data_IF_225751294314
#
_entry.id   IF_225751294314
#
_cell.length_a   1.000
_cell.length_b   1.000
_cell.length_c   1.000
_cell.angle_alpha   90.00
_cell.angle_beta   90.00
_cell.angle_gamma   90.00
#
_symmetry.space_group_name_H-M   'P 1'
#
loop_
_entity.id
_entity.type
_entity.pdbx_description
1 polymer ?
#
# COMPACT_ATOMS: atom_id res chain seq x y z
N UNK A 1 20.86 35.10 17.23
CA UNK A 1 19.51 34.94 17.90
C UNK A 1 18.98 33.47 18.17
N UNK A 2 19.14 33.06 19.53
CA UNK A 2 19.11 31.69 19.98
C UNK A 2 17.50 31.79 20.45
N UNK A 3 16.34 31.24 20.11
CA UNK A 3 15.08 31.17 20.43
C UNK A 3 15.16 29.59 21.22
N UNK A 4 15.06 29.93 22.64
CA UNK A 4 14.56 28.91 23.13
C UNK A 4 13.38 28.42 23.47
N UNK A 5 13.58 26.65 22.99
CA UNK A 5 12.58 25.86 22.95
C UNK A 5 12.15 25.47 24.77
N UNK A 6 10.74 26.01 25.15
CA UNK A 6 10.36 25.87 26.05
C UNK A 6 10.03 24.73 26.14
N UNK A 7 9.97 23.74 27.29
CA UNK A 7 9.70 22.35 27.30
C UNK A 7 8.06 22.69 28.15
N UNK A 8 7.10 22.72 26.89
CA UNK A 8 5.44 22.33 27.55
C UNK A 8 5.28 21.15 26.99
N UNK A 9 4.80 20.18 27.33
CA UNK A 9 4.34 19.25 26.52
C UNK A 9 2.73 20.02 26.98
N UNK A 10 2.31 20.11 25.98
CA UNK A 10 0.73 20.27 25.49
C UNK A 10 -0.16 19.17 25.70
N UNK A 11 -0.19 18.80 27.09
CA UNK A 11 -1.28 17.51 27.40
C UNK A 11 -2.59 18.43 27.02
N UNK A 12 -3.03 18.46 26.21
CA UNK A 12 -4.52 18.84 26.14
C UNK A 12 -5.44 17.83 26.62
N UNK A 13 -5.87 18.06 27.98
CA UNK A 13 -6.98 17.29 28.67
C UNK A 13 -8.00 17.95 27.85
N UNK A 14 -8.27 16.85 26.67
CA UNK A 14 -9.55 16.90 26.23
C UNK A 14 -10.70 16.86 27.00
N UNK A 15 -11.14 18.25 27.95
CA UNK A 15 -12.87 17.86 28.70
C UNK A 15 -13.82 17.64 27.91
N UNK A 16 -13.63 16.34 29.12
CA UNK A 16 -15.07 15.39 28.94
C UNK A 16 -16.09 15.94 29.38
N UNK A 17 -16.68 16.40 28.66
CA UNK A 17 -18.30 16.90 28.47
C UNK A 17 -19.15 16.01 29.00
N UNK A 18 -19.35 15.57 30.01
CA UNK A 18 -20.24 14.64 30.73
C UNK A 18 -21.79 14.77 30.31
N UNK A 19 -22.02 15.65 29.59
CA UNK A 19 -23.57 16.00 29.18
C UNK A 19 -23.67 15.25 27.19
N UNK A 20 -22.14 15.12 26.85
CA UNK A 20 -22.18 14.59 25.44
C UNK A 20 -22.41 12.89 25.02
N UNK A 21 -22.05 12.82 26.38
CA UNK A 21 -21.74 10.88 26.54
C UNK A 21 -23.02 10.33 26.78
N UNK A 22 -24.39 10.53 26.92
CA UNK A 22 -25.26 9.80 27.47
C UNK A 22 -25.60 8.40 26.08
N UNK A 23 -25.38 9.03 24.47
CA UNK A 23 -25.65 8.14 23.68
C UNK A 23 -24.79 7.81 23.21
N UNK A 24 -23.28 7.69 23.97
CA UNK A 24 -22.42 6.99 23.30
C UNK A 24 -22.15 5.80 24.03
N UNK A 25 -23.44 4.49 23.79
CA UNK A 25 -22.65 3.91 24.18
C UNK A 25 -22.26 2.54 23.45
N UNK A 26 -21.32 1.85 24.46
CA UNK A 26 -20.65 0.57 24.12
C UNK A 26 -21.52 -0.42 24.13
N UNK A 27 -21.74 -0.78 23.29
CA UNK A 27 -23.01 -2.14 23.26
C UNK A 27 -21.89 -3.45 22.77
N UNK A 28 -22.23 -5.12 23.26
CA UNK A 28 -22.04 -6.31 23.36
C UNK A 28 -22.18 -6.64 21.90
N UNK A 29 -21.61 -7.12 21.04
CA UNK A 29 -21.98 -7.59 20.09
C UNK A 29 -21.64 -9.40 19.86
N UNK A 30 -22.42 -10.32 19.53
CA UNK A 30 -22.12 -11.66 19.39
C UNK A 30 -21.89 -11.70 18.00
N UNK A 31 -20.49 -11.75 18.29
CA UNK A 31 -19.63 -12.33 16.53
C UNK A 31 -19.42 -13.94 17.43
N UNK A 32 -19.80 -14.41 16.11
CA UNK A 32 -19.34 -16.13 16.24
C UNK A 32 -17.37 -16.31 16.53
N UNK A 33 -17.58 -16.82 17.47
CA UNK A 33 -16.06 -17.34 17.05
C UNK A 33 -15.12 -16.08 18.74
N UNK A 34 -15.53 -14.58 18.65
CA UNK A 34 -15.08 -14.06 19.52
C UNK A 34 -16.47 -13.71 20.52
N UNK A 35 -15.67 -13.64 21.73
CA UNK A 35 -16.48 -13.85 23.06
C UNK A 35 -16.42 -11.98 23.40
N UNK A 36 -17.63 -11.21 23.83
CA UNK A 36 -17.71 -10.31 24.62
C UNK A 36 -16.87 -8.96 23.39
N UNK A 37 -17.16 -9.30 22.08
CA UNK A 37 -16.91 -8.03 21.50
C UNK A 37 -17.55 -6.54 21.83
N UNK A 38 -16.56 -5.83 21.93
CA UNK A 38 -17.65 -4.48 22.46
C UNK A 38 -17.51 -3.32 21.40
N UNK A 39 -18.15 -2.85 20.73
CA UNK A 39 -18.67 -1.56 19.41
C UNK A 39 -18.78 -0.91 20.24
N UNK A 40 -17.63 0.72 19.66
CA UNK A 40 -17.72 1.94 19.78
C UNK A 40 -17.73 2.83 18.72
N UNK A 41 -17.52 4.05 18.86
CA UNK A 41 -16.87 5.23 17.91
C UNK A 41 -15.42 4.54 17.32
N UNK A 42 -15.27 4.70 16.23
CA UNK A 42 -13.82 4.86 15.77
C UNK A 42 -13.47 6.47 15.59
N UNK A 43 -11.90 5.90 15.30
CA UNK A 43 -11.21 6.69 15.56
C UNK A 43 -11.20 7.35 13.39
N UNK A 44 -11.53 8.60 13.08
CA UNK A 44 -11.86 8.91 11.61
C UNK A 44 -10.66 9.51 11.00
N UNK A 45 -9.74 9.74 11.61
CA UNK A 45 -8.28 10.31 10.95
C UNK A 45 -7.41 8.86 10.91
N UNK A 46 -7.92 7.66 11.23
CA UNK A 46 -7.31 6.18 10.76
C UNK A 46 -7.80 5.72 9.62
N UNK A 47 -7.63 6.30 8.41
CA UNK A 47 -8.39 5.47 7.51
C UNK A 47 -7.91 4.12 7.50
N UNK A 48 -8.73 3.06 7.21
CA UNK A 48 -8.53 1.73 6.47
C UNK A 48 -8.95 0.91 7.88
N UNK A 49 -8.09 -0.24 8.45
CA UNK A 49 -7.96 -1.00 9.22
C UNK A 49 -6.88 -0.82 10.03
N UNK A 50 -7.25 -0.36 11.35
CA UNK A 50 -5.56 0.18 12.46
C UNK A 50 -5.38 -0.75 13.13
N UNK A 51 -4.95 -2.05 13.78
CA UNK A 51 -4.69 -2.34 15.09
C UNK A 51 -4.44 -1.28 16.22
N UNK A 52 -5.23 -1.57 17.40
CA UNK A 52 -5.00 -0.76 18.51
C UNK A 52 -4.51 -1.32 19.31
N UNK A 53 -4.26 -1.23 20.90
CA UNK A 53 -3.53 -1.93 22.09
C UNK A 53 -4.79 -3.15 22.25
N UNK A 54 -6.21 -2.94 22.16
CA UNK A 54 -7.11 -3.43 22.89
C UNK A 54 -7.96 -3.69 21.74
N UNK A 55 -8.23 -3.95 20.40
CA UNK A 55 -9.09 -3.86 19.04
C UNK A 55 -8.47 -3.51 17.90
N UNK A 56 -9.63 -3.36 17.37
CA UNK A 56 -9.23 -2.66 15.91
C UNK A 56 -10.52 -1.53 15.50
N UNK A 57 -9.55 -0.59 15.01
CA UNK A 57 -10.77 0.82 14.38
C UNK A 57 -10.20 0.45 12.92
N UNK A 58 -11.61 0.66 12.45
CA UNK A 58 -12.25 0.25 11.00
C UNK A 58 -12.82 1.72 10.52
N UNK A 59 -11.81 2.51 9.25
CA UNK A 59 -12.52 4.04 8.91
C UNK A 59 -12.64 3.73 7.56
N UNK A 60 -13.86 4.18 6.96
CA UNK A 60 -13.67 4.37 5.85
C UNK A 60 -14.75 5.84 4.71
N UNK A 61 -14.16 6.53 3.73
CA UNK A 61 -14.62 7.61 3.64
C UNK A 61 -15.46 7.28 2.41
N UNK A 62 -16.98 7.93 2.66
CA UNK A 62 -18.22 7.81 1.32
C UNK A 62 -19.07 8.75 1.23
N UNK A 63 -19.58 9.03 0.63
CA UNK A 63 -20.68 10.68 0.92
C UNK A 63 -21.63 9.95 2.17
N UNK A 64 -21.88 11.41 2.61
CA UNK A 64 -22.72 11.63 3.87
C UNK A 64 -23.88 11.16 4.03
N UNK A 65 -24.57 10.43 3.11
CA UNK A 65 -25.66 10.22 2.86
C UNK A 65 -25.91 8.49 2.72
N UNK A 66 -24.70 7.93 2.61
CA UNK A 66 -24.12 6.91 2.23
C UNK A 66 -24.47 5.55 3.19
N UNK A 67 -25.53 4.43 2.63
CA UNK A 67 -25.94 3.80 4.04
C UNK A 67 -24.32 2.61 3.68
N UNK A 68 -23.82 2.67 4.93
CA UNK A 68 -21.97 2.41 4.95
C UNK A 68 -22.26 0.84 6.13
N UNK A 69 -21.95 -0.61 5.60
CA UNK A 69 -21.94 -1.38 6.23
C UNK A 69 -20.44 -1.83 6.37
N UNK A 70 -20.01 -2.52 7.37
CA UNK A 70 -18.98 -3.06 7.39
C UNK A 70 -19.18 -4.73 7.64
N UNK A 71 -18.88 -5.35 6.76
CA UNK A 71 -18.64 -6.52 6.65
C UNK A 71 -17.70 -7.67 7.43
N UNK A 72 -17.57 -8.36 7.87
CA UNK A 72 -16.94 -9.56 8.62
C UNK A 72 -17.36 -11.07 7.63
N UNK A 73 -15.99 -11.21 7.53
CA UNK A 73 -15.45 -12.97 7.10
C UNK A 73 -15.47 -13.76 7.39
N UNK A 74 -15.55 -14.88 7.53
CA UNK A 74 -14.61 -15.76 8.16
C UNK A 74 -13.28 -16.36 6.93
N UNK A 75 -12.35 -16.78 6.90
CA UNK A 75 -11.36 -17.34 6.19
C UNK A 75 -11.74 -18.51 5.38
N UNK A 76 -12.16 -18.50 4.17
CA UNK A 76 -13.02 -19.48 3.02
C UNK A 76 -14.19 -19.44 3.41
N UNK A 77 -15.07 -19.13 4.23
CA UNK A 77 -16.29 -18.31 4.31
C UNK A 77 -16.62 -18.14 2.55
N UNK A 78 -18.14 -17.95 1.73
CA UNK A 78 -18.72 -17.77 0.72
C UNK A 78 -19.39 -16.21 1.02
N UNK A 79 -19.66 -16.11 1.91
CA UNK A 79 -20.53 -14.87 2.26
C UNK A 79 -20.27 -14.03 4.11
N UNK A 80 -20.43 -13.08 4.00
CA UNK A 80 -20.15 -12.49 5.05
C UNK A 80 -20.84 -13.34 6.22
N UNK A 81 -20.63 -13.37 7.73
CA UNK A 81 -21.13 -13.79 8.80
C UNK A 81 -21.78 -13.01 9.79
N UNK A 82 -21.28 -11.60 9.39
CA UNK A 82 -21.77 -10.15 10.29
C UNK A 82 -21.59 -9.04 9.37
N UNK A 83 -22.67 -8.54 9.46
CA UNK A 83 -22.93 -7.50 9.16
C UNK A 83 -23.24 -5.69 9.80
N UNK A 84 -22.26 -5.20 10.25
CA UNK A 84 -22.67 -3.78 11.34
C UNK A 84 -23.02 -2.24 10.21
N UNK A 85 -24.27 -2.36 9.95
CA UNK A 85 -24.36 -1.05 9.54
C UNK A 85 -23.64 0.24 10.61
N UNK A 86 -23.06 1.20 9.80
CA UNK A 86 -22.28 2.31 10.34
C UNK A 86 -23.30 3.74 10.42
N UNK A 87 -24.30 3.59 11.30
CA UNK A 87 -25.40 4.63 11.03
C UNK A 87 -24.30 5.82 11.06
N UNK A 88 -25.39 7.21 11.16
CA UNK A 88 -24.94 8.68 11.96
C UNK A 88 -23.99 9.38 12.84
N UNK A 89 -24.50 7.88 13.97
CA UNK A 89 -23.40 7.92 14.97
C UNK A 89 -21.77 7.63 14.86
N UNK A 90 -21.78 6.76 13.61
CA UNK A 90 -20.54 6.28 13.57
C UNK A 90 -19.74 7.51 12.55
N UNK A 91 -20.15 8.56 11.87
CA UNK A 91 -19.46 9.73 11.20
C UNK A 91 -19.15 10.53 11.64
N UNK A 92 -18.26 11.20 11.15
CA UNK A 92 -17.93 12.34 10.99
C UNK A 92 -17.15 13.10 9.58
N UNK A 93 -18.28 14.00 9.71
CA UNK A 93 -17.98 14.35 8.17
C UNK A 93 -18.00 13.40 6.92
N UNK A 94 -17.50 13.03 6.16
CA UNK A 94 -17.23 11.84 5.33
C UNK A 94 -16.85 10.60 5.37
N UNK A 95 -16.21 10.38 7.03
CA UNK A 95 -15.48 9.18 7.38
C UNK A 95 -16.52 8.75 8.31
N UNK A 96 -16.60 7.47 8.07
CA UNK A 96 -17.43 6.36 8.78
C UNK A 96 -16.25 5.55 9.58
N UNK A 97 -16.79 5.47 11.00
CA UNK A 97 -15.76 4.86 12.13
C UNK A 97 -16.06 4.00 13.16
N UNK A 98 -15.41 2.89 13.25
CA UNK A 98 -16.13 2.47 13.96
C UNK A 98 -14.29 1.40 14.93
N UNK A 99 -14.98 1.47 16.53
CA UNK A 99 -13.65 0.59 17.12
C UNK A 99 -14.59 -0.59 17.49
N UNK A 100 -13.87 -2.14 17.18
CA UNK A 100 -14.39 -2.87 17.98
C UNK A 100 -13.07 -3.64 18.99
N UNK A 101 -13.71 -3.44 20.03
CA UNK A 101 -12.71 -3.83 21.27
C UNK A 101 -12.49 -5.62 21.67
N UNK A 102 -11.41 -5.77 21.57
CA UNK A 102 -11.29 -7.54 22.24
C UNK A 102 -11.84 -8.38 20.90
N UNK A 103 -11.88 -7.65 19.27
CA UNK A 103 -11.75 -8.59 18.29
C UNK A 103 -10.54 -8.86 17.98
N UNK A 104 -11.20 -10.47 17.83
CA UNK A 104 -9.85 -11.65 17.79
C UNK A 104 -9.97 -11.74 15.78
N UNK A 105 -9.37 -11.38 14.67
CA UNK A 105 -8.72 -11.24 13.75
C UNK A 105 -8.23 -12.55 12.71
N UNK A 106 -7.86 -13.78 13.63
CA UNK A 106 -6.73 -14.77 13.04
C UNK A 106 -7.77 -15.26 11.80
N UNK A 107 -8.96 -15.32 11.64
CA UNK A 107 -9.65 -15.96 10.87
C UNK A 107 -10.46 -15.77 10.13
N UNK A 108 -10.50 -14.17 10.24
CA UNK A 108 -11.21 -12.85 9.64
C UNK A 108 -10.88 -12.52 8.29
N UNK A 109 -11.43 -12.02 7.78
CA UNK A 109 -11.23 -10.87 6.65
C UNK A 109 -12.61 -10.48 6.17
N UNK A 110 -12.12 -9.18 5.81
CA UNK A 110 -13.62 -8.09 5.75
C UNK A 110 -13.57 -7.22 4.30
N UNK A 111 -14.46 -6.79 4.10
CA UNK A 111 -14.65 -5.55 3.25
C UNK A 111 -15.89 -4.51 3.68
N UNK A 112 -15.89 -3.35 2.37
CA UNK A 112 -17.22 -2.39 3.33
C UNK A 112 -18.40 -2.91 2.39
N UNK A 113 -19.86 -2.60 2.37
CA UNK A 113 -20.93 -2.69 1.60
C UNK A 113 -21.30 -0.88 1.80
N UNK A 114 -21.59 -0.01 0.70
CA UNK A 114 -21.69 1.25 0.56
C UNK A 114 -22.87 1.07 -0.72
N UNK A 115 -24.12 1.75 0.23
CA UNK A 115 -25.11 2.15 -1.01
C UNK A 115 -25.74 0.58 -1.91
N UNK A 116 -25.49 -0.72 -1.33
CA UNK A 116 -25.63 -2.04 -1.46
C UNK A 116 -24.69 -2.66 -2.09
N UNK A 117 -23.45 -1.87 -2.75
CA UNK A 117 -22.39 -2.73 -3.13
C UNK A 117 -21.05 -2.73 -2.57
N UNK A 118 -20.12 -4.00 -3.17
CA UNK A 118 -19.06 -4.55 -2.28
C UNK A 118 -18.10 -3.27 -2.44
N UNK A 119 -16.90 -2.59 -1.45
CA UNK A 119 -15.92 -2.43 -2.26
C UNK A 119 -15.24 -2.28 -1.20
N UNK A 120 -13.49 -2.77 -1.64
CA UNK A 120 -12.33 -3.40 -1.23
C UNK A 120 -11.75 -1.99 -0.29
N UNK A 121 -11.19 -2.02 0.96
CA UNK A 121 -10.58 -0.73 1.53
C UNK A 121 -9.41 -0.82 0.51
N UNK A 122 -9.70 0.89 0.00
CA UNK A 122 -8.56 1.65 -0.31
C UNK A 122 -6.97 1.23 0.35
N UNK A 123 -7.23 1.57 1.90
CA UNK A 123 -6.31 0.92 2.75
C UNK A 123 -5.63 -0.27 3.04
N UNK A 124 -6.61 -0.62 2.81
CA UNK A 124 -6.25 -2.29 3.25
C UNK A 124 -4.54 -2.65 3.04
N UNK A 125 -3.93 -3.20 3.79
CA UNK A 125 -2.89 -3.87 3.96
C UNK A 125 -2.34 -4.83 3.60
N UNK A 126 -2.97 -6.04 3.27
CA UNK A 126 -3.74 -7.10 2.73
C UNK A 126 -4.75 -7.65 2.19
N UNK A 127 -4.80 -8.76 0.86
CA UNK A 127 -6.20 -8.40 -0.09
C UNK A 127 -5.71 -10.14 -0.61
N UNK A 128 -6.59 -11.19 -0.07
CA UNK A 128 -7.09 -12.39 -0.20
C UNK A 128 -7.92 -12.35 -1.49
N UNK A 129 -8.49 -13.30 -2.46
CA UNK A 129 -8.22 -13.60 -3.56
C UNK A 129 -8.10 -13.35 -4.59
N UNK A 130 -6.99 -12.90 -5.23
CA UNK A 130 -5.94 -12.34 -6.49
C UNK A 130 -4.55 -13.13 -6.26
N UNK A 131 -4.46 -14.10 -5.53
CA UNK A 131 -3.47 -15.31 -5.64
C UNK A 131 -2.65 -15.37 -6.99
N UNK A 132 -3.77 -15.30 -8.03
CA UNK A 132 -2.99 -16.25 -9.19
C UNK A 132 -3.07 -14.93 -10.31
N UNK A 133 -1.93 -14.45 -10.71
CA UNK A 133 -1.73 -13.38 -12.00
C UNK A 133 -2.46 -13.50 -13.37
N UNK A 134 -2.90 -12.52 -13.31
CA UNK A 134 -4.41 -13.10 -15.03
C UNK A 134 -5.35 -13.95 -14.73
N UNK A 135 -5.67 -14.36 -13.79
CA UNK A 135 -6.95 -14.92 -13.41
C UNK A 135 -8.39 -14.09 -14.01
N UNK A 136 -9.15 -14.51 -14.83
CA UNK A 136 -10.09 -14.15 -15.11
C UNK A 136 -10.92 -13.15 -14.23
N UNK A 137 -11.68 -12.34 -14.82
CA UNK A 137 -12.12 -11.37 -13.84
C UNK A 137 -13.32 -12.08 -12.98
N UNK A 138 -13.61 -11.95 -11.32
CA UNK A 138 -14.64 -12.30 -11.01
C UNK A 138 -15.36 -11.60 -10.46
N UNK A 139 -16.66 -12.28 -10.86
CA UNK A 139 -17.93 -11.51 -10.77
C UNK A 139 -18.62 -11.51 -9.55
N UNK A 140 -17.71 -12.27 -8.56
CA UNK A 140 -18.38 -13.06 -6.64
C UNK A 140 -17.93 -11.80 -6.17
N UNK A 141 -18.48 -10.82 -5.50
CA UNK A 141 -17.90 -9.57 -4.96
C UNK A 141 -18.09 -10.18 -3.72
N UNK A 142 -18.15 -11.18 -3.16
CA UNK A 142 -17.06 -11.68 -1.50
C UNK A 142 -15.99 -12.70 -2.02
N UNK A 143 -15.67 -12.33 -3.20
CA UNK A 143 -14.51 -13.15 -3.24
C UNK A 143 -13.12 -12.74 -2.72
N UNK A 144 -13.30 -11.52 -3.72
CA UNK A 144 -11.92 -10.51 -3.08
C UNK A 144 -12.14 -9.81 -1.90
N UNK A 145 -10.99 -9.88 -0.67
CA UNK A 145 -11.80 -9.06 0.26
C UNK A 145 -10.14 -8.50 1.25
N UNK A 146 -10.58 -7.98 1.61
CA UNK A 146 -9.27 -7.17 2.90
C UNK A 146 -9.21 -8.37 4.00
N UNK A 147 -7.43 -7.94 4.12
CA UNK A 147 -7.71 -8.74 5.62
C UNK A 147 -6.88 -8.26 6.79
N UNK A 148 -6.94 -8.51 7.92
CA UNK A 148 -5.84 -8.25 8.81
C UNK A 148 -4.37 -8.23 8.83
N UNK A 149 -3.73 -7.09 9.07
CA UNK A 149 -2.42 -7.09 9.65
C UNK A 149 -2.31 -7.76 11.13
N UNK A 150 -2.04 -8.61 10.89
CA UNK A 150 -1.17 -9.27 12.40
C UNK A 150 -0.22 -8.42 13.11
N UNK A 151 -0.77 -7.25 13.84
CA UNK A 151 0.56 -6.44 14.17
C UNK A 151 1.61 -6.82 14.92
N UNK A 152 2.24 -7.97 15.09
CA UNK A 152 3.44 -8.53 15.34
C UNK A 152 4.35 -8.29 14.43
N UNK A 153 4.95 -6.73 14.40
CA UNK A 153 6.12 -6.28 13.76
C UNK A 153 6.59 -7.64 13.05
N UNK A 154 7.31 -7.19 11.73
CA UNK A 154 8.04 -8.16 11.42
C UNK A 154 9.72 -8.06 11.91
N UNK A 155 9.91 -9.03 12.68
CA UNK A 155 11.45 -8.71 13.11
C UNK A 155 12.28 -8.45 11.83
N UNK A 156 12.81 -7.58 11.98
CA UNK A 156 13.78 -7.04 10.74
C UNK A 156 15.34 -7.32 11.42
N UNK A 157 15.62 -7.56 12.84
CA UNK A 157 16.70 -7.88 13.68
C UNK A 157 17.69 -6.78 13.77
N UNK A 158 18.77 -7.48 13.02
CA UNK A 158 20.08 -6.09 12.90
C UNK A 158 20.08 -5.49 11.67
N UNK A 159 19.17 -5.71 10.85
CA UNK A 159 18.82 -5.00 9.53
C UNK A 159 19.57 -3.79 9.29
N UNK A 160 19.81 -3.47 8.26
CA UNK A 160 20.43 -1.98 8.22
C UNK A 160 20.54 -1.72 6.19
N UNK A 161 19.67 -0.74 5.88
CA UNK A 161 19.63 -0.69 4.99
C UNK A 161 21.01 0.14 3.86
N UNK A 162 21.34 -0.07 2.50
CA UNK A 162 22.69 0.17 2.54
C UNK A 162 22.64 1.96 1.91
N UNK A 163 23.96 2.47 2.56
CA UNK A 163 23.75 3.95 2.30
C UNK A 163 25.13 3.94 1.40
N UNK A 164 23.92 3.60 0.03
CA UNK A 164 24.33 4.19 -1.15
C UNK A 164 24.23 5.92 -1.86
N UNK A 165 24.85 6.48 -2.51
CA UNK A 165 24.66 7.58 -2.33
C UNK A 165 24.07 8.01 -4.01
N UNK A 166 23.22 8.79 -4.51
CA UNK A 166 22.61 8.44 -5.98
C UNK A 166 24.04 8.78 -7.48
N UNK A 167 25.23 9.41 -6.66
CA UNK A 167 26.41 9.28 -7.88
C UNK A 167 26.87 7.85 -7.65
N UNK A 168 26.84 7.37 -6.72
CA UNK A 168 26.96 5.61 -7.01
C UNK A 168 26.43 4.49 -7.34
N UNK A 169 24.95 5.05 -7.34
CA UNK A 169 23.73 4.21 -7.66
C UNK A 169 24.02 3.21 -9.08
N UNK A 170 24.29 2.02 -8.70
CA UNK A 170 23.66 1.41 -10.38
C UNK A 170 22.71 1.09 -10.00
N UNK A 171 21.66 1.17 -10.96
CA UNK A 171 19.79 0.93 -10.50
C UNK A 171 19.81 -0.13 -11.60
N UNK A 172 18.90 -1.45 -11.21
CA UNK A 172 18.61 -2.23 -12.28
C UNK A 172 16.72 -2.47 -11.77
N UNK A 173 16.26 -1.90 -12.91
CA UNK A 173 14.53 -2.18 -13.48
C UNK A 173 14.05 -3.54 -13.58
N UNK A 174 13.77 -3.95 -12.93
CA UNK A 174 12.65 -5.10 -12.68
C UNK A 174 11.39 -5.18 -12.49
N UNK A 175 10.77 -5.97 -13.36
CA UNK A 175 9.25 -6.37 -12.85
C UNK A 175 9.05 -7.87 -12.16
N UNK A 176 8.59 -7.71 -11.04
CA UNK A 176 8.51 -8.68 -10.06
C UNK A 176 8.73 -10.52 -10.69
N UNK A 177 7.21 -10.21 -10.96
CA UNK A 177 6.82 -11.45 -12.17
C UNK A 177 7.72 -11.99 -13.23
N UNK A 178 7.78 -10.88 -14.32
CA UNK A 178 8.62 -11.02 -15.51
C UNK A 178 10.27 -11.63 -15.22
N UNK A 179 10.96 -10.61 -14.44
CA UNK A 179 11.96 -11.06 -14.71
C UNK A 179 12.49 -12.23 -14.30
N UNK A 180 11.83 -12.96 -12.94
CA UNK A 180 12.36 -14.76 -13.13
C UNK A 180 11.13 -15.72 -13.31
N UNK A 181 10.26 -15.67 -14.36
CA UNK A 181 9.49 -16.33 -14.90
C UNK A 181 9.89 -17.46 -15.78
N UNK A 182 10.79 -17.07 -16.30
CA UNK A 182 11.38 -18.12 -17.37
C UNK A 182 13.13 -18.94 -16.99
N UNK A 183 13.35 -18.20 -15.38
CA UNK A 183 14.69 -18.41 -14.50
C UNK A 183 14.53 -20.12 -14.32
N UNK A 184 16.10 -20.58 -14.58
CA UNK A 184 16.07 -21.88 -13.71
C UNK A 184 15.78 -21.85 -12.18
N UNK A 185 14.48 -21.66 -12.29
CA UNK A 185 13.93 -21.43 -10.52
C UNK A 185 12.82 -22.77 -10.45
N UNK A 186 12.53 -23.16 -9.11
CA UNK A 186 11.71 -23.96 -8.60
C UNK A 186 10.27 -23.34 -9.29
N UNK A 187 9.33 -23.94 -9.93
CA UNK A 187 8.37 -23.57 -10.59
C UNK A 187 7.83 -22.81 -9.11
N UNK A 188 7.79 -22.90 -7.90
CA UNK A 188 6.84 -22.42 -6.76
C UNK A 188 7.37 -20.94 -6.74
N UNK A 189 8.98 -20.49 -6.92
CA UNK A 189 9.75 -19.47 -7.35
C UNK A 189 9.89 -18.15 -8.09
N UNK A 190 9.51 -19.01 -9.15
CA UNK A 190 9.22 -18.39 -10.58
C UNK A 190 8.18 -17.18 -10.32
N UNK A 191 8.60 -16.03 -10.43
CA UNK A 191 7.60 -14.43 -10.61
C UNK A 191 7.40 -14.24 -9.65
N UNK A 192 7.83 -14.39 -7.93
CA UNK A 192 7.51 -14.34 -6.78
C UNK A 192 8.81 -13.27 -6.23
N UNK A 193 8.36 -12.51 -4.85
CA UNK A 193 9.43 -11.75 -4.00
C UNK A 193 10.63 -12.48 -3.70
N UNK A 194 10.04 -14.18 -3.53
CA UNK A 194 11.24 -14.98 -2.89
C UNK A 194 11.90 -15.17 -4.03
N UNK A 195 11.60 -15.88 -5.67
CA UNK A 195 12.62 -15.51 -6.64
C UNK A 195 13.34 -14.45 -6.91
N UNK A 196 13.13 -13.13 -6.73
CA UNK A 196 13.79 -11.86 -7.02
C UNK A 196 15.12 -12.43 -5.68
N UNK A 197 14.83 -12.85 -4.77
CA UNK A 197 15.74 -12.95 -3.86
C UNK A 197 16.95 -14.06 -4.54
N UNK A 198 16.83 -14.74 -5.55
CA UNK A 198 17.39 -16.14 -5.65
C UNK A 198 18.36 -15.37 -7.13
N UNK A 199 18.31 -14.36 -7.64
CA UNK A 199 18.60 -13.43 -8.54
C UNK A 199 20.32 -12.83 -7.87
N UNK A 200 19.87 -12.23 -6.47
CA UNK A 200 21.24 -11.85 -5.92
C UNK A 200 22.38 -12.03 -6.21
N UNK A 201 23.26 -12.87 -6.58
CA UNK A 201 24.34 -13.72 -6.95
C UNK A 201 24.74 -13.09 -8.40
N UNK A 202 23.68 -13.12 -9.19
CA UNK A 202 23.67 -12.25 -10.71
C UNK A 202 24.09 -10.98 -10.98
N UNK A 203 22.97 -10.15 -9.47
CA UNK A 203 23.58 -8.50 -9.44
C UNK A 203 24.65 -8.54 -9.14
N UNK A 204 24.81 -8.78 -7.92
CA UNK A 204 26.20 -8.81 -7.32
C UNK A 204 27.73 -9.46 -8.28
N UNK A 205 27.43 -10.05 -9.27
CA UNK A 205 28.44 -10.20 -10.43
C UNK A 205 28.41 -9.14 -11.46
N UNK A 206 27.03 -8.64 -11.31
CA UNK A 206 26.51 -7.16 -12.26
C UNK A 206 27.66 -5.82 -12.17
N UNK A 207 27.55 -6.35 -10.63
CA UNK A 207 27.64 -5.13 -9.94
C UNK A 207 26.85 -3.74 -9.53
N UNK A 208 25.71 -4.55 -9.37
CA UNK A 208 24.33 -3.92 -8.79
C UNK A 208 23.82 -3.70 -7.77
N UNK A 209 23.99 -2.37 -7.09
CA UNK A 209 23.48 -2.23 -6.24
C UNK A 209 22.55 -1.18 -5.54
N UNK A 210 21.31 -1.45 -6.50
CA UNK A 210 20.05 -0.91 -6.26
C UNK A 210 19.45 -1.59 -7.23
N UNK A 211 18.17 -2.24 -6.73
CA UNK A 211 17.15 -2.46 -7.60
C UNK A 211 15.56 -1.97 -7.68
N UNK A 212 15.15 -1.39 -9.02
CA UNK A 212 13.87 -0.40 -8.96
C UNK A 212 12.65 -2.02 -9.02
N UNK A 213 11.83 -1.93 -8.12
CA UNK A 213 10.77 -2.74 -8.45
C UNK A 213 9.58 -1.97 -9.59
N UNK A 214 9.34 -2.06 -10.60
CA UNK A 214 8.04 -2.03 -11.03
C UNK A 214 6.62 -2.25 -10.10
N UNK A 215 5.79 -1.47 -9.88
CA UNK A 215 4.80 -1.81 -9.30
C UNK A 215 4.23 -3.13 -8.73
N UNK A 216 4.65 -2.83 -7.01
CA UNK A 216 4.77 -4.71 -6.36
C UNK A 216 3.45 -4.25 -5.42
N UNK A 217 2.96 -2.96 -4.94
CA UNK A 217 1.59 -3.02 -4.50
C UNK A 217 0.63 -3.86 -5.46
N UNK A 218 -0.91 -4.41 -4.44
CA UNK A 218 -1.97 -4.51 -5.11
C UNK A 218 -2.48 -3.99 -6.02
N UNK A 219 -2.97 -4.33 -7.51
CA UNK A 219 -3.60 -3.59 -8.47
C UNK A 219 -4.40 -4.91 -9.35
N UNK A 220 -5.52 -4.32 -10.21
CA UNK A 220 -6.53 -4.74 -10.77
C UNK A 220 -5.87 -5.53 -12.28
N UNK A 221 -5.24 -6.55 -12.33
CA UNK A 221 -4.61 -7.19 -13.59
C UNK A 221 -5.73 -7.31 -14.82
N UNK A 222 -6.98 -7.52 -14.49
CA UNK A 222 -7.94 -8.12 -15.94
C UNK A 222 -8.85 -7.07 -15.09
N UNK A 223 -9.22 -5.90 -15.98
CA UNK A 223 -10.07 -4.90 -16.12
C UNK A 223 -11.25 -5.35 -17.01
N UNK A 224 -12.58 -5.22 -15.65
CA UNK A 224 -13.77 -5.81 -16.97
C UNK A 224 -13.81 -5.46 -18.20
N UNK A 225 -14.46 -6.07 -19.49
CA UNK A 225 -14.66 -5.72 -20.42
C UNK A 225 -15.84 -4.29 -19.99
N UNK A 226 -15.23 -3.01 -20.97
CA UNK A 226 -16.28 -2.04 -20.42
C UNK A 226 -17.82 -2.19 -21.48
N UNK A 227 -18.58 -2.39 -20.70
CA UNK A 227 -19.68 -1.92 -21.30
C UNK A 227 -20.00 -1.04 -22.95
N UNK A 228 -19.74 -1.52 -24.32
CA UNK A 228 -20.19 -0.70 -24.99
C UNK A 228 -20.63 0.21 -25.01
N UNK A 229 -21.14 1.67 -24.75
CA UNK A 229 -22.31 2.62 -24.53
C UNK A 229 -23.72 1.95 -26.33
N UNK A 230 -24.27 1.31 -25.96
CA UNK A 230 -25.13 0.65 -26.91
C UNK A 230 -25.46 0.17 -28.02
N UNK A 231 -24.29 -0.53 -28.69
CA UNK A 231 -25.27 -1.25 -30.18
C UNK A 231 -24.03 -2.27 -30.45
N UNK A 232 -22.60 -2.67 -30.19
CA UNK A 232 -21.98 -3.71 -30.40
C UNK A 232 -21.59 -4.46 -29.59
N UNK A 233 -22.00 -5.44 -29.01
CA UNK A 233 -21.78 -6.58 -28.31
C UNK A 233 -20.20 -7.20 -28.62
N UNK A 234 -19.69 -6.79 -27.87
CA UNK A 234 -17.87 -7.21 -28.23
C UNK A 234 -17.32 -8.86 -27.84
N UNK A 235 -18.77 -9.97 -28.31
CA UNK A 235 -18.22 -11.16 -27.73
C UNK A 235 -16.65 -11.68 -28.40
N UNK A 236 -16.29 -11.66 -27.62
CA UNK A 236 -14.53 -12.38 -28.12
C UNK A 236 -13.05 -11.41 -28.27
N UNK A 237 -13.43 -10.16 -27.26
CA UNK A 237 -12.12 -9.75 -26.68
C UNK A 237 -12.10 -10.12 -25.44
N UNK A 238 -10.33 -11.16 -25.43
CA UNK A 238 -10.06 -11.31 -24.50
C UNK A 238 -9.62 -10.10 -23.54
N UNK A 239 -9.75 -10.57 -22.19
CA UNK A 239 -9.94 -9.31 -21.22
C UNK A 239 -8.49 -8.74 -21.45
N UNK A 240 -7.91 -7.33 -21.42
CA UNK A 240 -6.74 -6.77 -21.15
C UNK A 240 -6.37 -7.26 -20.11
N UNK A 241 -5.06 -8.08 -20.09
CA UNK A 241 -4.29 -7.45 -19.17
C UNK A 241 -3.24 -6.62 -18.68
N UNK A 242 -3.64 -5.84 -17.71
CA UNK A 242 -2.53 -4.91 -17.09
C UNK A 242 -1.49 -5.32 -16.41
N UNK A 243 -0.51 -5.57 -17.24
CA UNK A 243 0.57 -6.67 -17.01
C UNK A 243 1.61 -5.47 -16.14
N UNK A 244 1.98 -4.35 -16.37
CA UNK A 244 2.87 -3.19 -15.95
C UNK A 244 2.37 -2.89 -14.48
N UNK A 245 1.05 -2.90 -14.19
CA UNK A 245 0.52 -2.55 -12.47
C UNK A 245 0.75 -0.78 -12.74
N UNK A 246 0.45 -0.37 -13.95
CA UNK A 246 0.48 0.86 -14.01
C UNK A 246 -1.39 1.57 -14.25
N UNK A 247 -1.90 2.04 -13.38
CA UNK A 247 -3.03 2.04 -13.13
C UNK A 247 -3.89 2.47 -11.70
N UNK A 248 -4.71 2.55 -11.00
CA UNK A 248 -5.74 2.23 -10.03
C UNK A 248 -5.55 0.73 -9.01
N UNK A 249 -4.69 1.68 -8.12
CA UNK A 249 -3.85 0.11 -7.05
C UNK A 249 -4.92 0.30 -5.53
N UNK A 250 -4.50 -0.63 -5.01
CA UNK A 250 -4.51 -0.51 -3.42
C UNK A 250 -3.22 -0.66 -3.11
N UNK A 251 -2.79 0.46 -2.37
CA UNK A 251 -1.52 0.90 -2.46
C UNK A 251 -0.89 0.51 -1.08
N UNK A 252 -1.43 -0.25 -0.61
CA UNK A 252 -0.88 -0.24 0.68
C UNK A 252 -1.00 -1.89 1.08
N UNK A 253 -1.37 -2.97 0.56
CA UNK A 253 -1.15 -4.45 -0.07
C UNK A 253 0.12 -4.74 -0.83
N UNK A 254 1.09 -5.11 -0.50
CA UNK A 254 1.54 -6.00 -1.52
C UNK A 254 0.91 -6.97 -2.44
N UNK A 255 1.59 -7.09 -3.47
CA UNK A 255 1.00 -7.98 -4.71
C UNK A 255 0.48 -9.27 -4.30
N UNK A 256 -0.51 -9.48 -4.15
CA UNK A 256 -0.70 -11.06 -3.66
C UNK A 256 -0.20 -12.18 -4.22
N UNK A 257 -0.17 -11.80 -6.31
CA UNK A 257 -0.23 -12.78 -6.93
C UNK A 257 1.60 -12.67 -7.36
N UNK A 258 2.38 -11.97 -6.40
CA UNK A 258 4.18 -11.63 -6.61
C UNK A 258 4.31 -12.68 -5.34
N UNK A 259 3.39 -13.39 -4.74
CA UNK A 259 3.49 -14.37 -3.57
C UNK A 259 4.33 -15.75 -3.72
N UNK A 260 5.04 -16.16 -3.49
CA UNK A 260 5.46 -17.84 -3.31
C UNK A 260 4.84 -18.68 -2.34
N UNK A 261 4.64 -17.71 -1.17
CA UNK A 261 3.71 -18.08 0.13
C UNK A 261 2.15 -17.58 0.41
N UNK A 262 1.38 -17.47 1.17
CA UNK A 262 0.20 -17.19 1.19
C UNK A 262 0.36 -15.70 2.13
N UNK A 263 1.79 -15.46 2.65
CA UNK A 263 1.89 -14.29 3.30
C UNK A 263 2.88 -13.14 2.54
N UNK A 264 1.59 -12.47 1.45
CA UNK A 264 2.87 -11.52 1.12
C UNK A 264 3.60 -10.31 1.47
N UNK A 265 2.98 -9.59 2.78
CA UNK A 265 3.26 -9.20 3.45
C UNK A 265 5.33 -9.52 4.08
N UNK A 266 5.05 -10.74 4.73
CA UNK A 266 5.98 -11.43 5.20
C UNK A 266 7.56 -11.88 4.45
N UNK A 267 6.73 -12.39 2.84
CA UNK A 267 7.69 -12.46 1.77
C UNK A 267 8.39 -11.14 1.51
N UNK A 268 7.64 -10.09 1.40
CA UNK A 268 8.18 -8.83 0.65
C UNK A 268 9.70 -8.26 1.79
N UNK A 269 9.00 -8.64 3.41
CA UNK A 269 10.07 -7.86 4.02
C UNK A 269 10.80 -9.04 3.75
N UNK A 270 11.10 -9.82 4.10
CA UNK A 270 12.43 -11.22 3.54
C UNK A 270 12.98 -10.92 2.80
N UNK A 271 12.61 -10.26 1.02
CA UNK A 271 13.18 -10.13 -0.02
C UNK A 271 13.85 -8.78 0.64
N UNK A 272 13.34 -7.68 1.21
CA UNK A 272 13.96 -6.24 1.27
C UNK A 272 15.06 -6.43 2.11
N UNK A 273 15.37 -7.31 3.29
CA UNK A 273 16.30 -8.13 3.93
C UNK A 273 17.13 -8.63 3.53
N UNK A 274 16.89 -9.70 3.07
CA UNK A 274 18.18 -10.01 2.02
C UNK A 274 18.59 -9.10 1.16
N UNK A 275 18.27 -8.09 0.36
CA UNK A 275 19.00 -7.30 -0.46
C UNK A 275 19.60 -6.46 0.53
N UNK A 276 19.03 -6.02 1.22
CA UNK A 276 20.16 -4.75 2.34
C UNK A 276 21.35 -5.77 2.90
N UNK A 277 20.76 -7.18 3.24
CA UNK A 277 22.35 -8.22 3.47
C UNK A 277 23.12 -7.83 2.97
N UNK A 278 22.90 -8.01 1.20
CA UNK A 278 23.83 -8.36 0.03
C UNK A 278 24.13 -6.71 -0.39
N UNK A 279 23.93 -6.06 0.62
CA UNK A 279 24.29 -4.52 0.28
C UNK A 279 23.54 -4.36 -1.27
N UNK A 280 22.60 -4.29 -1.16
CA UNK A 280 21.43 -3.85 -2.48
C UNK A 280 20.45 -3.15 -2.40
N UNK A 281 20.09 -2.08 -2.08
CA UNK A 281 18.76 -1.33 -1.76
C UNK A 281 17.78 -1.36 -2.96
N UNK A 282 16.49 -0.90 -2.41
CA UNK A 282 15.10 -1.29 -2.92
C UNK A 282 14.89 0.12 -3.30
N UNK A 283 14.58 0.52 -4.94
CA UNK A 283 13.61 1.63 -5.06
C UNK A 283 12.20 0.84 -5.37
N UNK A 284 11.14 1.24 -4.77
CA UNK A 284 9.83 1.03 -5.84
C UNK A 284 8.63 2.01 -6.23
N UNK A 285 8.44 1.74 -7.60
CA UNK A 285 7.85 2.69 -8.63
C UNK A 285 6.22 2.82 -7.61
N UNK A 286 5.61 3.33 -7.82
CA UNK A 286 4.43 4.28 -7.43
C UNK A 286 3.86 5.11 -8.25
N UNK A 287 2.90 4.26 -8.91
CA UNK A 287 2.00 5.30 -10.02
C UNK A 287 0.94 5.55 -9.63
N UNK A 288 0.47 6.67 -9.35
CA UNK A 288 -0.80 7.45 -8.92
C UNK A 288 -0.98 7.81 -10.15
N UNK A 289 -2.68 7.63 -10.29
CA UNK A 289 -3.53 8.17 -11.13
C UNK A 289 -4.34 9.63 -11.11
N UNK A 290 -4.78 10.39 -11.69
CA UNK A 290 -4.84 11.87 -11.50
C UNK A 290 -6.08 11.70 -10.33
N UNK A 291 -6.79 10.40 -10.17
CA UNK A 291 -8.04 10.75 -9.36
C UNK A 291 -7.82 10.14 -8.16
N UNK A 292 -6.34 9.70 -7.47
CA UNK A 292 -5.68 9.42 -6.44
C UNK A 292 -5.99 10.57 -5.49
N UNK A 293 -6.17 10.85 -4.79
CA UNK A 293 -6.68 11.37 -3.11
C UNK A 293 -5.10 11.83 -2.74
N UNK A 294 -4.45 12.90 -2.86
CA UNK A 294 -3.25 12.95 -2.30
C UNK A 294 -2.59 13.05 -1.43
N UNK A 295 -3.25 13.32 -0.43
CA UNK A 295 -2.75 12.80 1.01
C UNK A 295 -3.11 11.06 1.28
N UNK A 296 -3.68 10.20 0.27
CA UNK A 296 -3.59 8.98 0.41
C UNK A 296 -2.25 8.54 -0.25
N UNK A 297 -1.84 8.97 -1.29
CA UNK A 297 -0.55 9.06 -2.08
C UNK A 297 0.36 8.82 -1.05
N UNK A 298 0.28 10.53 -0.22
CA UNK A 298 1.74 10.66 0.61
C UNK A 298 1.83 9.72 1.54
N UNK A 299 0.66 8.90 2.04
CA UNK A 299 0.43 8.00 3.39
C UNK A 299 0.72 6.60 2.85
N UNK A 300 0.90 6.42 1.61
CA UNK A 300 1.11 5.11 0.71
C UNK A 300 3.28 4.92 0.70
N UNK A 301 3.23 5.77 0.57
CA UNK A 301 4.31 6.50 0.70
C UNK A 301 5.44 6.01 1.46
N UNK A 302 4.73 6.75 2.62
CA UNK A 302 5.32 6.51 4.37
C UNK A 302 5.10 5.34 4.55
N UNK A 303 3.96 4.44 4.13
CA UNK A 303 3.42 3.30 4.85
C UNK A 303 4.88 1.93 4.05
N UNK A 304 5.39 2.21 3.06
CA UNK A 304 6.11 1.35 2.71
C UNK A 304 7.56 1.65 3.20
N UNK A 305 7.76 3.16 2.93
CA UNK A 305 9.23 3.56 4.06
C UNK A 305 9.35 2.84 5.44
N UNK A 306 7.98 3.08 6.21
CA UNK A 306 8.03 2.60 7.40
C UNK A 306 8.11 0.88 7.71
N UNK A 307 7.29 0.01 6.84
CA UNK A 307 6.73 -1.39 7.20
C UNK A 307 7.34 -1.90 6.35
N UNK A 308 7.81 -1.61 5.58
CA UNK A 308 8.63 -2.32 4.38
C UNK A 308 10.45 -1.70 4.21
N UNK A 309 10.75 -0.94 4.94
CA UNK A 309 12.16 -0.51 4.96
C UNK A 309 12.51 0.01 3.41
N UNK A 310 11.64 0.40 2.77
CA UNK A 310 11.82 0.46 0.93
C UNK A 310 13.14 1.53 1.02
N UNK A 311 13.95 1.72 0.29
CA UNK A 311 15.39 2.73 0.10
C UNK A 311 14.89 3.94 -0.43
N UNK A 312 14.05 3.36 -1.30
CA UNK A 312 13.84 4.55 -1.87
C UNK A 312 12.17 4.35 -2.53
N UNK A 313 11.80 5.52 -3.59
CA UNK A 313 10.69 5.43 -4.46
C UNK A 313 10.93 6.56 -5.88
N UNK A 314 10.60 6.12 -6.79
CA UNK A 314 10.18 6.18 -8.30
C UNK A 314 8.63 6.81 -8.64
N UNK A 315 8.21 7.59 -7.83
CA UNK A 315 7.04 8.44 -8.33
C UNK A 315 6.39 8.74 -9.98
N UNK A 316 5.47 8.08 -10.06
CA UNK A 316 4.49 8.32 -11.51
C UNK A 316 3.22 8.46 -11.19
N UNK A 317 3.04 9.27 -12.43
CA UNK A 317 1.06 9.85 -12.92
C UNK A 317 1.26 10.89 -12.49
N UNK A 318 -0.22 11.36 -12.90
CA UNK A 318 -0.76 13.01 -12.98
C UNK A 318 -1.22 13.12 -11.70
N UNK A 319 -1.84 12.00 -10.76
CA UNK A 319 -2.02 12.22 -9.30
C UNK A 319 -0.66 12.43 -8.01
N UNK A 320 0.25 11.96 -8.41
CA UNK A 320 1.39 11.98 -7.71
C UNK A 320 1.64 13.65 -7.03
N UNK A 321 1.49 13.39 -5.70
CA UNK A 321 1.77 14.31 -4.99
C UNK A 321 3.40 15.22 -4.67
N UNK A 322 3.95 15.29 -5.75
CA UNK A 322 5.19 15.55 -5.44
C UNK A 322 5.93 16.72 -4.08
N UNK A 323 5.28 17.62 -4.32
CA UNK A 323 5.37 18.42 -3.30
C UNK A 323 5.25 18.39 -2.00
N UNK A 324 4.09 17.63 -1.45
CA UNK A 324 3.79 16.65 -0.52
C UNK A 324 4.65 15.79 -0.06
N UNK A 325 5.26 14.99 -0.97
CA UNK A 325 6.16 14.00 -0.66
C UNK A 325 7.29 14.19 -0.10
N UNK A 326 7.78 15.35 -1.04
CA UNK A 326 9.32 16.06 -0.91
C UNK A 326 9.76 16.78 0.45
N UNK A 327 8.87 17.37 0.85
CA UNK A 327 8.44 18.03 2.65
C UNK A 327 8.27 17.48 3.03
N UNK A 328 7.85 16.44 3.00
CA UNK A 328 7.46 15.17 4.26
C UNK A 328 8.41 14.25 5.31
N UNK A 329 8.26 15.06 6.27
CA UNK A 329 9.50 14.95 7.64
C UNK A 329 9.67 13.27 7.72
N UNK A 330 8.65 12.39 7.24
CA UNK A 330 9.12 11.27 7.94
C UNK A 330 9.89 10.70 6.33
N UNK A 331 10.05 11.18 5.25
CA UNK A 331 10.17 10.45 4.45
C UNK A 331 11.50 11.70 3.96
N UNK A 332 12.18 12.06 4.75
CA UNK A 332 13.19 12.72 4.92
C UNK A 332 14.58 11.88 5.03
N UNK A 333 15.35 12.40 3.73
CA UNK A 333 17.11 11.33 3.73
C UNK A 333 16.09 10.17 2.33
N UNK A 334 14.83 9.71 2.40
CA UNK A 334 14.52 8.80 1.36
C UNK A 334 14.72 9.11 -0.01
N UNK A 335 15.54 8.26 -0.65
CA UNK A 335 15.47 8.27 -2.21
C UNK A 335 14.32 8.85 -2.57
N UNK A 336 13.98 9.79 -3.56
CA UNK A 336 13.00 9.94 -4.46
C UNK A 336 13.51 10.42 -5.87
N UNK A 337 12.48 9.63 -7.01
CA UNK A 337 13.08 9.87 -8.35
C UNK A 337 11.53 10.27 -8.93
N UNK A 338 11.62 11.24 -10.10
CA UNK A 338 10.33 11.46 -11.00
C UNK A 338 10.94 12.06 -12.25
N UNK A 339 9.82 11.93 -13.08
CA UNK A 339 9.57 12.71 -14.30
C UNK A 339 8.76 14.30 -13.88
N UNK A 340 9.86 15.36 -15.00
CA UNK A 340 9.65 16.60 -14.52
C UNK A 340 9.70 17.15 -13.11
N UNK A 341 10.54 16.81 -12.27
CA UNK A 341 11.37 16.86 -10.96
C UNK A 341 12.26 18.55 -11.30
N UNK A 342 11.64 19.74 -10.90
CA UNK A 342 12.68 20.99 -10.76
C UNK A 342 13.65 20.69 -9.93
N UNK A 343 14.14 20.24 -9.87
CA UNK A 343 15.74 19.83 -8.94
C UNK A 343 16.47 20.72 -8.11
N UNK A 344 16.50 21.83 -9.68
CA UNK A 344 17.44 23.00 -9.06
C UNK A 344 16.60 23.89 -8.33
N UNK A 345 15.20 24.29 -8.16
CA UNK A 345 14.56 24.68 -7.23
C UNK A 345 14.41 24.49 -5.82
N UNK A 346 14.44 22.89 -5.91
CA UNK A 346 14.74 22.25 -5.05
C UNK A 346 15.68 22.72 -4.05
N UNK A 347 16.58 22.53 -4.52
CA UNK A 347 18.56 22.86 -3.83
C UNK A 347 18.18 23.84 -3.88
N UNK A 348 17.43 25.13 -4.30
CA UNK A 348 18.23 26.55 -4.55
C UNK A 348 19.70 26.74 -4.60
N UNK A 349 19.87 25.94 -5.96
CA UNK A 349 21.32 26.23 -6.14
C UNK A 349 22.33 25.59 -4.91
N UNK A 350 21.98 25.29 -3.93
CA UNK A 350 22.76 24.36 -2.88
C UNK A 350 23.32 23.03 -3.76
N UNK A 351 24.51 22.16 -2.91
CA UNK A 351 24.89 21.39 -3.36
C UNK A 351 24.79 21.05 -1.97
N UNK A 352 23.19 19.89 -1.48
CA UNK A 352 23.24 19.43 -0.18
C UNK A 352 24.26 17.90 0.12
N UNK A 353 24.50 18.00 1.40
CA UNK A 353 25.66 17.10 1.78
C UNK A 353 25.64 15.63 0.81
N UNK A 354 23.92 15.21 1.13
CA UNK A 354 23.23 14.38 0.75
C UNK A 354 22.12 14.79 -0.09
N UNK A 355 21.80 13.95 -1.15
CA UNK A 355 21.19 14.29 -2.53
C UNK A 355 20.17 13.25 -2.17
N UNK A 356 18.57 13.72 -2.03
CA UNK A 356 17.68 12.60 -1.67
C UNK A 356 16.82 12.30 -2.85
N UNK A 357 17.04 13.56 -3.98
CA UNK A 357 16.04 13.93 -5.14
C UNK A 357 16.75 13.88 -6.18
N UNK A 358 15.89 12.62 -7.79
CA UNK A 358 16.87 12.82 -8.58
C UNK A 358 15.45 13.04 -9.85
N UNK A 359 15.44 13.50 -10.69
CA UNK A 359 14.84 13.93 -12.31
C UNK A 359 15.21 12.59 -13.34
N UNK A 360 14.63 12.00 -13.76
CA UNK A 360 14.81 11.11 -15.22
C UNK A 360 14.97 11.93 -15.90
N UNK A 361 16.08 12.04 -17.03
CA UNK A 361 16.83 12.78 -17.82
C UNK A 361 15.93 12.22 -19.21
N UNK A 362 15.00 12.38 -19.61
CA UNK A 362 14.63 11.91 -20.95
C UNK A 362 15.75 12.34 -21.95
N UNK A 363 15.98 13.59 -22.19
CA UNK A 363 17.25 13.67 -22.75
C UNK A 363 18.23 13.11 -23.03
N UNK A 364 18.80 12.78 -22.11
CA UNK A 364 20.04 11.66 -21.93
C UNK A 364 19.86 10.74 -22.59
N UNK A 365 18.76 9.65 -22.27
CA UNK A 365 18.25 8.50 -22.81
C UNK A 365 17.97 8.59 -24.32
N UNK A 366 17.39 9.64 -24.57
CA UNK A 366 17.36 9.83 -26.43
C UNK A 366 18.77 9.99 -27.21
N UNK A 367 19.89 10.64 -26.22
CA UNK A 367 20.89 10.95 -26.98
C UNK A 367 21.68 9.51 -26.86
N UNK A 368 21.86 9.10 -25.12
CA UNK A 368 22.43 8.06 -25.24
C UNK A 368 21.92 6.37 -26.54
N UNK A 369 20.72 6.29 -26.71
CA UNK A 369 20.12 5.53 -27.84
C UNK A 369 20.72 5.66 -28.87
N UNK A 370 21.10 7.27 -29.43
CA UNK A 370 21.50 7.53 -30.47
C UNK A 370 22.97 7.01 -30.47
N UNK A 371 24.11 7.23 -29.35
CA UNK A 371 25.19 6.85 -29.73
C UNK A 371 25.50 5.39 -30.10
N UNK A 372 24.74 4.63 -29.28
CA UNK A 372 24.57 3.39 -29.19
C UNK A 372 24.16 2.10 -30.21
N UNK A 373 23.45 2.81 -31.71
CA UNK A 373 22.76 2.48 -32.50
C UNK A 373 24.26 2.86 -33.80
#
# INVERSE_FOLDING_TARGET
>A
MQIPFGKRALCTKMATDETADKDRRAYKVPIPGNKSVVVTYGYPLLLGVTQMADGYNFAVEAEEDSEVYLLLYRKRGREPFYELLLDEKYRTGRIFSVFMKKLNVTNLEYNFKINGEIYLDPCASRISGREHFGAAWEEDPHKVRCGFWSGNGYDWGDEKAPETDFEDMILYKVHVRGYTRQAKLPTGLRGTFSGLVQMIPYWQELGINTVELMPAYEFMEVVPPKEPDGLVSQKGKKDEVNYWGYGNGLYFAPKSAYCATRDPHREFCDMIRAFHKAGIGCIMEMYFPAEVNPLMALRAVQFWKQNYHVDGFHILGEGAPLDLIMKDGLLAGTKIMAEGMDTAALYKNRRPEKRCFAEYNLGFLQDMRRFLK
#
